data_IF_722461134955
#
_entry.id   IF_722461134955
#
_cell.length_a   1.000
_cell.length_b   1.000
_cell.length_c   1.000
_cell.angle_alpha   90.00
_cell.angle_beta   90.00
_cell.angle_gamma   90.00
#
_symmetry.space_group_name_H-M   'P 1'
#
loop_
_entity.id
_entity.type
_entity.pdbx_description
1 polymer ?
#
# COMPACT_ATOMS: atom_id res chain seq x y z
N UNK A 1 5.08 7.60 -10.97
CA UNK A 1 5.71 7.96 -11.90
C UNK A 1 5.81 7.03 -12.85
N UNK A 2 5.33 7.29 -14.16
CA UNK A 2 5.23 5.84 -15.46
C UNK A 2 7.26 5.91 -15.57
N UNK A 3 7.82 5.42 -15.02
CA UNK A 3 8.96 4.92 -15.58
C UNK A 3 9.06 4.22 -16.98
N UNK A 4 9.31 5.34 -18.17
CA UNK A 4 9.48 4.91 -19.27
C UNK A 4 10.62 5.12 -20.10
N UNK A 5 11.30 3.99 -20.23
CA UNK A 5 12.58 3.57 -21.04
C UNK A 5 12.17 3.95 -22.37
N UNK A 6 12.66 5.07 -23.52
CA UNK A 6 12.14 4.42 -24.63
C UNK A 6 12.86 3.45 -25.53
N UNK A 7 12.18 3.02 -26.54
CA UNK A 7 12.47 1.84 -27.06
C UNK A 7 13.88 2.32 -28.18
N UNK A 8 13.50 3.30 -28.55
CA UNK A 8 13.92 3.82 -29.51
C UNK A 8 14.12 5.51 -29.65
N UNK A 9 15.31 5.72 -30.25
CA UNK A 9 15.72 7.26 -29.90
C UNK A 9 16.01 8.18 -31.83
N UNK A 10 15.01 9.28 -31.83
CA UNK A 10 15.54 9.88 -33.11
C UNK A 10 15.60 11.05 -32.70
N UNK A 11 17.10 11.59 -33.59
CA UNK A 11 17.86 13.12 -33.21
C UNK A 11 17.29 13.73 -34.83
N UNK A 12 16.70 14.81 -34.71
CA UNK A 12 16.68 16.00 -36.09
C UNK A 12 17.90 17.10 -35.87
N UNK A 13 18.16 16.90 -36.57
CA UNK A 13 19.20 17.77 -37.49
C UNK A 13 18.58 18.91 -38.32
N UNK A 14 19.59 20.18 -38.78
CA UNK A 14 18.45 20.48 -40.88
C UNK A 14 19.31 19.72 -41.54
N UNK A 15 20.15 19.15 -41.78
CA UNK A 15 20.49 18.15 -42.68
C UNK A 15 19.95 16.20 -42.79
N UNK A 16 20.13 16.24 -41.59
CA UNK A 16 19.40 14.33 -41.21
C UNK A 16 18.92 14.03 -40.35
N UNK A 17 17.68 12.69 -40.30
CA UNK A 17 17.67 12.09 -39.07
C UNK A 17 18.22 10.98 -38.64
N UNK A 18 18.70 11.10 -37.61
CA UNK A 18 19.27 9.96 -37.00
C UNK A 18 18.89 9.17 -36.00
N UNK A 19 18.13 7.54 -36.27
CA UNK A 19 17.40 6.53 -35.87
C UNK A 19 18.22 5.83 -34.58
N UNK A 20 18.12 5.45 -33.16
CA UNK A 20 19.10 4.46 -32.82
C UNK A 20 18.31 3.78 -31.89
N UNK A 21 18.50 2.65 -31.68
CA UNK A 21 17.52 1.46 -30.59
C UNK A 21 18.83 2.22 -29.65
N UNK A 22 18.07 2.39 -28.24
CA UNK A 22 18.48 3.15 -26.55
C UNK A 22 19.74 2.17 -26.30
N UNK A 23 19.22 1.12 -26.83
CA UNK A 23 20.83 0.07 -26.41
C UNK A 23 22.11 0.62 -27.06
N UNK A 24 21.84 0.97 -28.25
CA UNK A 24 22.99 1.32 -29.34
C UNK A 24 23.38 2.59 -29.52
N UNK A 25 22.12 3.88 -28.53
CA UNK A 25 22.75 5.21 -28.75
C UNK A 25 23.79 5.36 -28.43
N UNK A 26 24.98 6.34 -28.65
CA UNK A 26 25.91 6.92 -28.46
C UNK A 26 25.58 7.73 -27.49
N UNK A 27 26.78 8.19 -26.02
CA UNK A 27 26.37 8.64 -25.39
C UNK A 27 26.86 9.86 -25.38
N UNK A 28 28.02 10.70 -26.90
CA UNK A 28 28.28 11.88 -27.67
C UNK A 28 27.10 12.06 -28.31
N UNK A 29 26.73 13.01 -28.59
CA UNK A 29 25.76 13.29 -30.19
C UNK A 29 26.42 12.76 -31.22
N UNK A 30 26.00 12.25 -32.06
CA UNK A 30 25.74 11.63 -33.56
C UNK A 30 26.48 12.24 -34.56
N UNK A 31 26.02 13.81 -34.37
CA UNK A 31 26.60 15.10 -35.56
C UNK A 31 27.21 16.12 -34.92
N UNK A 32 27.64 17.15 -35.37
CA UNK A 32 28.09 18.67 -35.16
C UNK A 32 27.00 19.54 -34.87
N UNK A 33 27.50 19.97 -34.03
CA UNK A 33 26.23 20.93 -33.26
C UNK A 33 25.97 21.97 -33.97
N UNK A 34 26.99 22.60 -35.07
CA UNK A 34 26.46 23.33 -36.16
C UNK A 34 25.65 23.26 -37.22
N UNK A 35 25.38 21.85 -37.33
CA UNK A 35 24.24 21.14 -38.19
C UNK A 35 22.77 21.44 -37.56
N UNK A 36 22.99 21.60 -36.30
CA UNK A 36 21.59 22.12 -36.09
C UNK A 36 21.16 23.36 -35.59
N UNK A 37 21.70 23.89 -35.99
CA UNK A 37 21.54 25.46 -35.79
C UNK A 37 20.64 26.13 -36.70
N UNK A 38 20.44 26.15 -37.89
CA UNK A 38 19.04 26.34 -39.00
C UNK A 38 17.89 26.09 -38.31
N UNK A 39 16.97 26.82 -38.57
CA UNK A 39 15.22 26.23 -37.92
C UNK A 39 14.91 25.82 -39.50
N UNK A 40 14.91 24.49 -39.93
CA UNK A 40 13.88 23.97 -41.09
C UNK A 40 12.91 24.57 -41.49
N UNK A 41 12.24 24.52 -42.77
CA UNK A 41 11.04 24.67 -43.17
C UNK A 41 10.38 23.91 -42.91
N UNK A 42 8.81 23.97 -42.79
CA UNK A 42 7.66 22.77 -43.19
C UNK A 42 8.27 21.62 -43.87
N UNK A 43 8.37 21.78 -45.29
CA UNK A 43 8.57 21.30 -46.02
C UNK A 43 9.71 20.55 -46.32
N UNK A 44 11.24 21.27 -45.59
CA UNK A 44 12.39 20.71 -44.93
C UNK A 44 12.43 19.04 -44.30
N UNK A 45 11.24 19.58 -42.91
CA UNK A 45 11.03 18.72 -41.82
C UNK A 45 10.44 17.14 -42.96
N UNK A 46 9.43 17.75 -43.32
CA UNK A 46 8.81 16.36 -44.41
C UNK A 46 9.69 16.04 -45.36
N UNK A 47 10.94 16.28 -45.73
CA UNK A 47 11.69 15.43 -46.76
C UNK A 47 12.83 14.89 -45.65
N UNK A 48 13.14 15.24 -44.76
CA UNK A 48 13.99 14.66 -43.65
C UNK A 48 13.04 13.59 -42.92
N UNK A 49 11.95 13.54 -42.86
CA UNK A 49 10.81 12.47 -42.34
C UNK A 49 11.05 11.41 -43.74
N UNK A 50 11.18 11.40 -44.78
CA UNK A 50 11.04 10.73 -46.10
C UNK A 50 12.00 9.26 -45.63
N UNK A 51 13.31 10.16 -45.44
CA UNK A 51 14.60 9.05 -44.72
C UNK A 51 14.67 8.32 -44.12
N UNK A 52 13.76 8.63 -42.84
CA UNK A 52 13.29 7.88 -41.84
C UNK A 52 13.22 6.08 -42.52
N UNK A 53 14.04 5.46 -41.54
CA UNK A 53 13.86 3.74 -42.03
C UNK A 53 12.73 3.31 -40.96
N UNK A 54 11.48 2.85 -41.57
CA UNK A 54 10.49 2.57 -41.17
C UNK A 54 10.51 1.13 -40.31
N UNK A 55 11.42 0.12 -40.97
CA UNK A 55 11.86 -1.28 -40.24
C UNK A 55 11.84 -1.15 -38.77
N UNK A 56 12.91 0.04 -38.22
CA UNK A 56 13.44 -0.10 -37.21
C UNK A 56 12.31 0.73 -36.01
N UNK A 57 11.46 1.82 -36.66
CA UNK A 57 10.09 2.58 -35.89
C UNK A 57 9.19 1.49 -35.68
N UNK A 58 8.59 0.69 -36.61
CA UNK A 58 7.37 -0.38 -36.54
C UNK A 58 7.83 -1.21 -35.97
N UNK A 59 9.08 -1.41 -35.04
CA UNK A 59 9.27 -2.39 -33.95
C UNK A 59 9.12 -1.42 -32.74
N UNK A 60 9.23 -0.42 -32.76
CA UNK A 60 9.49 0.27 -31.34
C UNK A 60 7.74 0.50 -30.72
N UNK A 61 7.11 0.89 -29.32
CA UNK A 61 6.51 1.17 -28.77
C UNK A 61 6.34 2.69 -28.61
N UNK A 62 7.64 2.94 -27.86
CA UNK A 62 7.84 3.97 -26.97
C UNK A 62 8.81 4.99 -27.85
N UNK A 63 9.41 6.18 -28.04
CA UNK A 63 9.73 6.88 -28.97
C UNK A 63 10.41 8.30 -28.63
N UNK A 64 11.68 8.33 -28.68
CA UNK A 64 12.13 10.00 -27.52
C UNK A 64 12.75 10.48 -28.66
N UNK A 65 11.83 11.94 -29.11
CA UNK A 65 12.49 12.73 -30.39
C UNK A 65 13.20 13.29 -29.44
N UNK A 66 14.16 13.95 -30.22
CA UNK A 66 15.68 14.61 -29.83
C UNK A 66 15.36 15.75 -31.00
N UNK A 67 14.96 17.27 -30.30
CA UNK A 67 15.39 18.02 -31.10
C UNK A 67 16.20 19.71 -30.50
N UNK A 68 16.87 20.21 -31.64
CA UNK A 68 18.16 21.16 -31.51
C UNK A 68 17.80 22.04 -30.69
N UNK A 69 17.61 22.71 -29.75
CA UNK A 69 17.62 23.64 -29.50
C UNK A 69 16.96 25.31 -29.80
N UNK A 70 18.11 25.22 -31.03
CA UNK A 70 17.45 26.09 -31.77
C UNK A 70 15.82 25.88 -32.69
N UNK A 71 15.43 25.06 -32.70
CA UNK A 71 14.02 24.87 -33.01
C UNK A 71 13.02 25.03 -32.11
N UNK A 72 13.28 25.37 -30.78
CA UNK A 72 12.38 25.45 -29.61
C UNK A 72 13.07 26.80 -29.49
N UNK A 73 11.78 27.17 -28.73
CA UNK A 73 12.18 28.70 -27.93
C UNK A 73 12.34 28.58 -26.48
N UNK A 74 13.44 29.06 -26.01
CA UNK A 74 14.34 28.80 -25.07
C UNK A 74 14.65 29.88 -24.23
N UNK A 75 13.93 30.35 -23.05
CA UNK A 75 14.27 31.74 -22.22
C UNK A 75 14.36 31.33 -20.75
N UNK A 76 15.11 32.40 -19.99
CA UNK A 76 15.90 31.93 -19.03
C UNK A 76 15.67 32.95 -17.93
N UNK A 77 14.84 33.37 -17.01
CA UNK A 77 14.38 34.58 -16.38
C UNK A 77 14.95 34.27 -14.82
N UNK A 78 15.52 35.40 -14.58
CA UNK A 78 15.44 35.26 -12.77
C UNK A 78 14.50 35.90 -12.18
N UNK A 79 14.55 35.49 -11.20
CA UNK A 79 13.38 35.57 -9.98
C UNK A 79 13.91 35.70 -8.31
N UNK A 80 13.30 37.11 -8.22
CA UNK A 80 13.93 37.30 -6.87
C UNK A 80 12.80 36.61 -5.57
N UNK A 81 12.54 35.95 -5.83
CA UNK A 81 12.16 35.34 -4.89
C UNK A 81 11.65 33.50 -5.11
N UNK A 82 11.58 32.87 -4.10
CA UNK A 82 11.46 31.09 -4.09
C UNK A 82 10.17 31.25 -4.52
N UNK A 83 10.31 30.00 -6.00
CA UNK A 83 9.02 29.76 -6.68
C UNK A 83 8.35 28.68 -6.11
N UNK A 84 7.33 28.50 -5.49
CA UNK A 84 6.46 27.56 -4.88
C UNK A 84 6.47 26.38 -6.46
N UNK A 85 6.44 25.05 -6.18
CA UNK A 85 6.38 24.07 -7.00
C UNK A 85 5.04 24.45 -7.77
N UNK A 86 3.90 25.23 -6.75
CA UNK A 86 2.76 24.94 -7.71
C UNK A 86 2.25 26.01 -8.70
N UNK A 87 3.31 27.14 -8.18
CA UNK A 87 3.46 28.88 -9.01
C UNK A 87 4.72 28.23 -10.32
N UNK A 88 5.09 27.67 -10.06
CA UNK A 88 6.84 27.49 -11.57
C UNK A 88 6.11 27.14 -12.89
N UNK A 89 5.66 26.03 -12.87
CA UNK A 89 4.28 25.98 -13.86
C UNK A 89 3.93 26.71 -14.71
N UNK A 90 3.16 27.79 -13.84
CA UNK A 90 2.01 28.78 -14.31
C UNK A 90 2.94 29.89 -14.99
N UNK A 91 4.11 29.96 -13.81
CA UNK A 91 5.13 31.48 -14.68
C UNK A 91 5.71 30.78 -15.94
N UNK A 92 6.61 29.45 -15.72
CA UNK A 92 7.07 28.61 -16.91
C UNK A 92 5.94 28.69 -18.55
N UNK A 93 4.33 28.71 -18.24
CA UNK A 93 3.15 28.69 -18.85
C UNK A 93 3.20 30.22 -19.35
N UNK A 94 3.38 31.50 -18.68
CA UNK A 94 3.06 32.77 -18.90
C UNK A 94 4.35 32.85 -19.72
N UNK A 95 5.95 32.93 -19.37
CA UNK A 95 6.60 32.99 -19.96
C UNK A 95 6.68 32.41 -21.64
N UNK A 96 6.24 31.08 -21.68
CA UNK A 96 6.35 30.20 -22.95
C UNK A 96 5.35 31.28 -23.80
N UNK A 97 4.56 30.88 -23.74
CA UNK A 97 3.05 31.80 -23.89
C UNK A 97 3.81 33.44 -25.11
N UNK A 98 4.41 34.06 -24.16
CA UNK A 98 5.55 35.19 -24.44
C UNK A 98 6.55 35.04 -25.53
N UNK A 99 6.94 34.22 -25.62
CA UNK A 99 8.29 33.75 -25.52
C UNK A 99 7.84 33.06 -27.68
N UNK A 100 6.90 32.48 -27.84
CA UNK A 100 6.49 31.45 -28.43
C UNK A 100 5.51 32.51 -29.55
N UNK A 101 4.26 33.28 -28.80
CA UNK A 101 3.63 33.66 -29.67
C UNK A 101 2.12 33.29 -29.76
N UNK A 102 1.87 32.02 -29.30
CA UNK A 102 0.95 31.00 -29.06
C UNK A 102 -0.10 31.28 -27.49
N UNK A 103 -1.22 30.48 -28.11
CA UNK A 103 -2.30 30.48 -26.64
C UNK A 103 -1.71 29.40 -25.70
N UNK A 104 -1.94 29.29 -24.65
CA UNK A 104 -1.27 28.27 -23.83
C UNK A 104 -2.05 26.90 -24.05
N UNK A 105 -3.29 26.62 -24.73
CA UNK A 105 -3.29 25.55 -25.31
C UNK A 105 -2.72 24.81 -26.62
N UNK A 106 -2.38 25.25 -26.59
CA UNK A 106 -1.08 25.38 -28.43
C UNK A 106 0.05 25.63 -27.92
N UNK A 107 0.66 25.67 -26.53
CA UNK A 107 2.09 25.21 -26.37
C UNK A 107 2.34 24.03 -25.32
N UNK A 108 3.42 23.50 -25.90
CA UNK A 108 4.27 22.26 -24.82
C UNK A 108 5.48 22.94 -24.27
N UNK A 109 5.77 22.81 -23.72
CA UNK A 109 7.01 23.47 -22.78
C UNK A 109 7.20 22.04 -21.47
N UNK A 110 8.71 22.62 -21.19
CA UNK A 110 9.05 22.03 -20.11
C UNK A 110 9.89 23.18 -19.04
N UNK A 111 10.01 22.80 -17.83
CA UNK A 111 10.13 24.04 -16.79
C UNK A 111 11.29 23.32 -16.15
N UNK A 112 12.79 23.95 -15.93
CA UNK A 112 13.54 23.27 -14.50
C UNK A 112 13.98 24.65 -13.74
N UNK A 113 13.59 24.95 -12.27
CA UNK A 113 13.97 25.65 -11.53
C UNK A 113 15.53 25.39 -10.79
N UNK A 114 16.43 26.61 -10.96
CA UNK A 114 17.42 26.07 -10.44
C UNK A 114 17.86 27.51 -9.40
N UNK A 115 18.37 27.13 -8.69
CA UNK A 115 18.52 27.90 -6.88
C UNK A 115 19.91 28.58 -7.38
N UNK A 116 20.33 29.88 -7.85
CA UNK A 116 21.26 30.55 -8.16
C UNK A 116 22.29 31.27 -6.61
N UNK A 117 21.34 31.49 -5.51
CA UNK A 117 21.95 32.32 -4.65
C UNK A 117 20.14 32.49 -3.25
N UNK A 118 20.95 32.53 -2.24
CA UNK A 118 19.54 32.40 -1.38
C UNK A 118 18.13 33.03 -1.75
N UNK A 119 18.63 34.12 -1.88
CA UNK A 119 17.31 34.67 -2.76
C UNK A 119 17.09 34.52 -4.35
N UNK A 120 17.72 34.26 -5.20
CA UNK A 120 17.92 34.27 -6.61
C UNK A 120 17.38 32.49 -7.42
N UNK A 121 16.55 32.68 -7.73
CA UNK A 121 15.81 31.32 -8.77
C UNK A 121 16.37 31.86 -10.08
N UNK A 122 16.62 30.84 -11.23
CA UNK A 122 16.67 31.00 -12.68
C UNK A 122 15.93 29.63 -12.90
N UNK A 123 14.86 30.66 -13.74
CA UNK A 123 13.41 29.28 -14.11
C UNK A 123 14.22 29.37 -15.59
N UNK A 124 14.44 28.17 -15.96
CA UNK A 124 15.01 27.96 -17.43
C UNK A 124 13.23 27.29 -17.82
N UNK A 125 12.98 28.25 -19.32
CA UNK A 125 11.64 27.55 -20.00
C UNK A 125 12.33 26.95 -21.48
N UNK A 126 12.00 25.36 -21.59
CA UNK A 126 12.17 25.26 -23.06
C UNK A 126 10.50 25.31 -23.59
N UNK A 127 10.21 25.71 -24.43
CA UNK A 127 8.63 25.87 -25.42
C UNK A 127 8.49 25.15 -26.87
N UNK A 128 7.43 24.93 -26.94
CA UNK A 128 7.65 24.32 -28.55
C UNK A 128 5.65 24.50 -28.92
N UNK A 129 5.96 25.10 -30.32
CA UNK A 129 4.52 25.20 -30.49
C UNK A 129 3.96 23.75 -30.86
N UNK A 130 2.70 23.62 -30.75
CA UNK A 130 1.58 21.93 -31.34
C UNK A 130 1.99 22.46 -32.53
N UNK A 131 1.75 23.29 -33.79
CA UNK A 131 2.75 22.64 -35.03
C UNK A 131 4.01 22.58 -35.13
N UNK A 132 4.40 22.68 -34.54
CA UNK A 132 5.96 21.86 -35.00
C UNK A 132 6.10 20.75 -34.60
N UNK A 133 5.27 20.68 -33.14
CA UNK A 133 5.12 19.07 -32.36
C UNK A 133 4.83 17.97 -32.96
N UNK A 134 3.31 18.50 -34.21
CA UNK A 134 2.76 17.62 -34.18
C UNK A 134 3.13 17.37 -35.89
N UNK A 135 3.81 17.81 -36.24
CA UNK A 135 4.63 18.13 -37.45
C UNK A 135 5.91 16.77 -37.61
N UNK A 136 6.62 16.98 -36.08
CA UNK A 136 7.84 16.15 -35.29
C UNK A 136 7.01 14.83 -35.50
N UNK A 137 5.65 14.80 -35.17
CA UNK A 137 5.37 13.22 -34.53
C UNK A 137 4.70 12.66 -35.70
N UNK A 138 4.19 13.53 -36.82
CA UNK A 138 3.31 12.55 -38.03
C UNK A 138 4.09 11.49 -38.58
N UNK A 139 5.12 11.17 -38.57
CA UNK A 139 5.61 10.11 -39.15
C UNK A 139 5.94 8.40 -38.25
N UNK A 140 5.63 9.35 -36.65
CA UNK A 140 5.58 8.00 -35.68
C UNK A 140 3.59 7.60 -35.38
N UNK A 141 3.34 6.51 -36.52
CA UNK A 141 1.64 5.76 -35.67
C UNK A 141 0.98 6.85 -35.06
N UNK A 142 -0.15 7.12 -34.77
CA UNK A 142 -0.48 6.73 -33.61
C UNK A 142 -0.82 5.71 -32.51
N UNK A 143 -0.14 4.67 -32.70
CA UNK A 143 0.55 3.76 -32.22
C UNK A 143 1.24 3.95 -30.98
N UNK A 144 2.19 4.52 -30.92
CA UNK A 144 3.51 5.07 -30.61
C UNK A 144 3.22 5.92 -29.68
N UNK A 145 3.85 5.63 -28.30
CA UNK A 145 4.50 6.61 -27.51
C UNK A 145 5.38 7.73 -27.78
N UNK A 146 5.19 8.82 -28.33
CA UNK A 146 6.15 9.62 -28.87
C UNK A 146 6.50 10.68 -27.72
N UNK A 147 7.71 11.39 -27.62
CA UNK A 147 8.19 12.18 -26.30
C UNK A 147 8.70 13.20 -26.94
N UNK A 148 8.97 14.24 -26.98
CA UNK A 148 9.76 15.14 -27.24
C UNK A 148 10.60 16.36 -26.21
N UNK A 149 12.27 16.29 -26.85
CA UNK A 149 12.73 16.64 -25.85
C UNK A 149 14.31 18.02 -26.31
N UNK A 150 14.33 18.30 -25.74
CA UNK A 150 15.61 19.35 -26.18
C UNK A 150 16.90 18.61 -25.71
N UNK A 151 17.90 18.84 -27.52
CA UNK A 151 18.91 18.22 -27.22
C UNK A 151 19.71 19.29 -26.20
N UNK A 152 20.10 19.68 -25.55
CA UNK A 152 20.39 20.16 -24.63
C UNK A 152 19.91 19.75 -23.17
N UNK A 153 18.55 19.33 -23.16
CA UNK A 153 18.30 18.18 -21.82
C UNK A 153 18.87 16.61 -22.04
N UNK A 154 18.86 16.87 -23.46
CA UNK A 154 19.68 15.19 -23.58
C UNK A 154 21.33 15.10 -23.08
N UNK A 155 21.97 16.23 -23.51
CA UNK A 155 23.32 16.66 -23.19
C UNK A 155 23.45 16.28 -21.74
N UNK A 156 22.93 17.34 -21.20
CA UNK A 156 23.18 17.32 -19.74
C UNK A 156 22.61 15.70 -18.57
N UNK A 157 21.92 14.99 -19.38
CA UNK A 157 21.64 13.96 -18.61
C UNK A 157 22.16 12.64 -19.32
N UNK A 158 22.49 12.05 -20.90
CA UNK A 158 22.68 11.01 -21.12
C UNK A 158 23.59 10.08 -20.30
N UNK A 159 24.43 11.39 -19.90
CA UNK A 159 25.70 10.79 -19.04
C UNK A 159 24.94 10.25 -17.71
N UNK A 160 24.54 10.28 -17.41
CA UNK A 160 24.00 9.59 -15.96
C UNK A 160 23.45 8.38 -16.35
N UNK A 161 23.98 7.06 -15.51
CA UNK A 161 23.21 5.59 -15.53
C UNK A 161 22.04 5.70 -15.40
N UNK A 162 20.87 6.27 -14.76
CA UNK A 162 19.30 5.98 -14.61
C UNK A 162 18.76 6.75 -15.43
N UNK A 163 18.93 7.77 -16.53
CA UNK A 163 18.68 8.63 -16.83
C UNK A 163 17.29 8.48 -18.03
N UNK A 164 17.94 6.81 -18.33
CA UNK A 164 17.03 5.98 -19.26
C UNK A 164 15.32 5.78 -19.13
N UNK A 165 15.57 5.64 -17.87
CA UNK A 165 14.14 5.85 -16.98
C UNK A 165 13.96 6.89 -16.28
N UNK A 166 13.85 7.86 -17.08
CA UNK A 166 13.58 9.49 -16.33
C UNK A 166 12.94 10.16 -16.93
N UNK A 167 13.46 9.87 -18.63
CA UNK A 167 13.18 10.87 -19.74
C UNK A 167 11.33 11.50 -19.58
N UNK A 168 10.29 10.57 -19.16
CA UNK A 168 8.97 11.31 -18.64
C UNK A 168 8.79 12.35 -17.78
N UNK A 169 9.92 13.02 -17.29
CA UNK A 169 9.87 14.02 -16.51
C UNK A 169 10.43 15.38 -17.57
N UNK A 170 11.02 15.18 -18.49
CA UNK A 170 11.88 15.87 -19.38
C UNK A 170 10.73 16.15 -20.62
N UNK A 171 10.20 15.67 -20.68
CA UNK A 171 8.90 15.65 -21.80
C UNK A 171 8.35 17.15 -22.14
N UNK A 172 8.45 17.54 -23.24
CA UNK A 172 7.51 18.93 -23.60
C UNK A 172 6.01 18.33 -23.20
N UNK A 173 5.42 19.16 -22.66
CA UNK A 173 4.19 18.48 -22.00
C UNK A 173 3.00 20.04 -21.94
N UNK A 174 1.71 19.49 -22.24
CA UNK A 174 0.90 20.62 -21.88
C UNK A 174 0.59 21.13 -20.37
N UNK A 175 0.56 21.99 -19.98
CA UNK A 175 0.01 22.41 -18.29
C UNK A 175 -1.31 21.45 -18.24
N UNK A 176 -1.32 20.69 -17.48
CA UNK A 176 -3.07 20.27 -17.01
C UNK A 176 -3.13 20.11 -15.85
N UNK A 177 -3.33 21.16 -15.01
CA UNK A 177 -3.43 21.30 -13.82
C UNK A 177 -4.18 20.01 -13.08
N UNK A 178 -5.16 19.96 -13.91
CA UNK A 178 -6.45 18.74 -13.24
C UNK A 178 -6.22 17.40 -13.24
N UNK A 179 -5.31 16.87 -14.54
CA UNK A 179 -4.99 15.94 -14.83
C UNK A 179 -3.51 15.34 -14.09
N UNK A 180 -3.23 16.56 -12.78
CA UNK A 180 -2.10 16.04 -12.33
C UNK A 180 -2.49 15.99 -10.78
N UNK A 181 -3.67 16.93 -10.32
CA UNK A 181 -4.62 16.97 -9.04
C UNK A 181 -5.00 15.55 -9.15
N UNK A 182 -5.55 14.86 -10.58
CA UNK A 182 -6.42 13.72 -10.25
C UNK A 182 -5.33 12.49 -9.99
N UNK A 183 -4.00 12.81 -11.02
CA UNK A 183 -3.10 11.68 -10.41
C UNK A 183 -2.42 11.45 -9.13
N UNK A 184 -2.28 12.49 -8.11
CA UNK A 184 -1.84 12.64 -7.08
C UNK A 184 -3.02 12.27 -6.39
N UNK A 185 -3.58 12.47 -5.97
CA UNK A 185 -5.38 12.09 -5.90
C UNK A 185 -5.24 10.27 -6.06
N UNK A 186 -5.16 9.70 -7.28
CA UNK A 186 -5.39 8.29 -7.16
C UNK A 186 -3.83 7.61 -6.69
N UNK A 187 -3.12 8.43 -6.49
CA UNK A 187 -1.58 7.80 -6.26
C UNK A 187 -2.00 7.85 -4.28
N UNK A 188 -2.26 9.13 -3.94
CA UNK A 188 -2.70 8.85 -2.51
C UNK A 188 -3.91 8.00 -1.98
N UNK A 189 -4.77 7.69 -2.63
CA UNK A 189 -5.85 6.75 -2.91
C UNK A 189 -4.88 5.11 -2.47
N UNK A 190 -4.17 5.12 -4.07
CA UNK A 190 -3.03 3.53 -3.56
C UNK A 190 -2.40 3.60 -2.34
N UNK A 191 -1.88 4.81 -2.28
CA UNK A 191 -1.08 4.46 -0.96
C UNK A 191 -1.77 4.48 0.33
N UNK A 192 -3.06 4.87 0.62
CA UNK A 192 -3.52 4.66 1.40
C UNK A 192 -4.32 3.06 1.66
N UNK A 193 -4.69 2.63 0.14
CA UNK A 193 -5.22 1.25 -0.02
C UNK A 193 -4.25 0.39 0.69
N UNK A 194 -2.77 0.55 0.27
CA UNK A 194 -1.53 -0.10 0.62
C UNK A 194 -1.62 -0.30 1.88
N UNK A 195 -1.85 0.91 2.63
CA UNK A 195 -1.25 0.95 4.04
C UNK A 195 -2.73 0.40 5.24
N UNK A 196 -3.78 0.54 4.36
CA UNK A 196 -5.05 -0.40 5.28
C UNK A 196 -4.91 -1.74 4.90
N UNK A 197 -4.31 -2.61 3.58
CA UNK A 197 -4.08 -3.81 3.55
C UNK A 197 -2.98 -4.32 4.87
N UNK A 198 -1.55 -3.39 4.35
CA UNK A 198 -0.92 -4.14 5.69
C UNK A 198 -1.49 -4.01 6.98
N UNK A 199 -2.38 -3.13 7.21
CA UNK A 199 -2.52 -3.16 8.74
C UNK A 199 -3.36 -4.10 8.76
N UNK A 200 -4.49 -4.69 8.10
CA UNK A 200 -5.44 -5.51 8.11
C UNK A 200 -4.71 -6.89 7.89
N UNK A 201 -3.34 -6.91 7.21
CA UNK A 201 -2.27 -8.17 7.40
C UNK A 201 -1.76 -8.55 8.77
N UNK A 202 -1.29 -7.29 9.24
CA UNK A 202 -0.86 -7.16 10.96
C UNK A 202 -2.18 -7.37 11.77
N UNK A 203 -2.88 -7.13 11.68
CA UNK A 203 -4.11 -7.75 12.53
C UNK A 203 -4.18 -9.15 12.57
N UNK A 204 -4.18 -9.55 11.17
CA UNK A 204 -4.42 -10.69 11.27
C UNK A 204 -3.47 -11.87 11.55
N UNK A 205 -2.28 -11.16 11.21
CA UNK A 205 -1.05 -12.02 11.93
C UNK A 205 -1.10 -12.03 13.34
N UNK A 206 -1.74 -10.88 14.29
CA UNK A 206 -1.58 -10.89 15.82
C UNK A 206 -2.62 -11.85 15.86
N UNK A 207 -3.92 -11.66 15.63
CA UNK A 207 -4.53 -13.07 15.68
C UNK A 207 -4.41 -14.32 15.91
N UNK A 208 -3.68 -14.49 14.96
CA UNK A 208 -3.13 -15.78 14.43
C UNK A 208 -2.17 -16.30 15.29
N UNK A 209 -1.23 -15.20 15.70
CA UNK A 209 -0.32 -15.55 16.80
C UNK A 209 -1.16 -15.90 18.35
N UNK A 210 -2.16 -15.48 18.60
CA UNK A 210 -2.85 -15.32 20.04
C UNK A 210 -4.07 -16.84 19.92
N UNK A 211 -4.33 -17.06 18.69
CA UNK A 211 -5.15 -18.07 18.49
C UNK A 211 -3.94 -19.65 18.63
N UNK A 212 -2.83 -19.32 18.43
CA UNK A 212 -1.46 -20.72 18.34
C UNK A 212 -1.60 -20.56 19.92
N UNK A 213 -1.53 -19.47 20.68
CA UNK A 213 -1.50 -19.63 21.67
C UNK A 213 -2.05 -20.17 22.81
N UNK A 214 -3.57 -19.57 22.62
CA UNK A 214 -4.00 -20.25 22.87
C UNK A 214 -4.74 -21.52 22.76
N UNK A 215 -4.61 -22.38 21.79
CA UNK A 215 -4.52 -23.52 21.13
C UNK A 215 -3.38 -24.69 22.28
N UNK A 216 -2.04 -23.68 22.08
CA UNK A 216 -1.43 -24.89 22.82
C UNK A 216 -1.76 -24.76 24.48
N UNK A 217 -2.18 -23.39 25.03
CA UNK A 217 -2.79 -23.36 26.04
C UNK A 217 -3.64 -24.62 26.72
N UNK A 218 -4.55 -24.62 25.87
CA UNK A 218 -5.90 -25.88 25.67
C UNK A 218 -4.84 -27.09 25.73
N UNK A 219 -4.09 -27.10 24.92
CA UNK A 219 -3.53 -28.39 24.87
C UNK A 219 -2.62 -28.89 26.28
N UNK A 220 -1.72 -27.63 27.00
CA UNK A 220 -1.28 -27.88 27.87
C UNK A 220 -2.37 -28.07 29.39
N UNK A 221 -3.19 -27.59 29.77
CA UNK A 221 -4.21 -27.55 30.24
C UNK A 221 -4.99 -29.45 30.01
N UNK A 222 -5.60 -29.67 29.16
CA UNK A 222 -5.61 -30.79 28.28
C UNK A 222 -4.82 -31.92 29.30
N UNK A 223 -3.19 -31.84 28.89
CA UNK A 223 -2.45 -33.00 29.22
C UNK A 223 -2.29 -32.74 31.04
N UNK A 224 -2.46 -31.86 31.78
CA UNK A 224 -2.59 -31.64 33.10
C UNK A 224 -3.57 -32.33 33.52
N UNK A 225 -4.92 -31.96 33.01
CA UNK A 225 -6.03 -32.53 33.54
C UNK A 225 -6.46 -34.10 32.87
N UNK A 226 -5.25 -34.65 32.01
CA UNK A 226 -5.36 -35.80 31.97
C UNK A 226 -4.45 -36.56 32.80
N UNK A 227 -3.50 -35.90 33.54
CA UNK A 227 -2.33 -36.44 34.54
C UNK A 227 -3.22 -36.49 35.93
N UNK A 228 -4.08 -36.05 36.36
CA UNK A 228 -4.78 -35.89 37.22
C UNK A 228 -5.83 -37.42 37.31
N UNK A 229 -4.87 -38.48 37.43
CA UNK A 229 -5.46 -40.03 37.01
C UNK A 229 -6.11 -39.74 38.87
N UNK A 230 -7.21 -40.02 38.75
CA UNK A 230 -7.85 -40.57 40.45
C UNK A 230 -7.54 -41.81 40.81
N UNK A 231 -7.34 -41.80 42.05
CA UNK A 231 -6.41 -43.12 42.68
C UNK A 231 -7.62 -44.09 42.39
N UNK A 232 -7.15 -45.43 41.71
CA UNK A 232 -8.08 -46.45 40.88
C UNK A 232 -8.55 -47.18 42.28
N UNK A 233 -7.86 -46.96 43.56
CA UNK A 233 -8.79 -47.50 45.07
C UNK A 233 -9.11 -46.44 45.73
N UNK A 234 -10.54 -45.82 45.32
CA UNK A 234 -11.75 -44.99 46.49
C UNK A 234 -12.87 -46.07 46.89
N UNK A 235 -13.09 -45.82 48.00
CA UNK A 235 -14.49 -46.57 48.16
C UNK A 235 -15.38 -46.31 47.35
N UNK A 236 -16.25 -47.27 47.65
CA UNK A 236 -17.29 -47.05 46.99
C UNK A 236 -18.53 -45.81 46.72
N UNK A 237 -18.28 -45.26 47.70
CA UNK A 237 -18.95 -44.10 48.52
C UNK A 237 -18.08 -43.30 47.34
N UNK A 238 -16.80 -42.74 47.25
CA UNK A 238 -15.72 -41.86 46.49
C UNK A 238 -16.03 -41.73 44.96
N UNK A 239 -16.20 -42.92 44.51
CA UNK A 239 -16.97 -43.68 42.98
C UNK A 239 -17.84 -42.73 42.66
N UNK A 240 -18.57 -43.07 43.40
CA UNK A 240 -20.64 -42.39 43.18
C UNK A 240 -20.74 -41.31 43.27
N UNK A 241 -19.70 -40.76 44.16
CA UNK A 241 -19.95 -39.31 44.62
C UNK A 241 -19.40 -38.42 43.57
N UNK A 242 -17.94 -39.15 43.05
CA UNK A 242 -17.05 -38.57 41.28
C UNK A 242 -18.29 -38.49 40.28
N UNK A 243 -19.18 -39.28 40.43
CA UNK A 243 -19.95 -39.63 39.27
C UNK A 243 -21.30 -38.64 38.95
N UNK A 244 -21.80 -38.55 40.19
CA UNK A 244 -22.75 -37.13 41.01
C UNK A 244 -22.30 -36.05 40.46
N UNK A 245 -20.80 -35.55 40.71
CA UNK A 245 -20.09 -34.30 40.25
C UNK A 245 -19.99 -33.98 39.28
N UNK A 246 -19.57 -35.32 38.37
CA UNK A 246 -19.45 -34.87 36.75
C UNK A 246 -21.21 -34.84 35.93
N UNK A 247 -22.26 -35.21 36.79
CA UNK A 247 -23.55 -34.71 36.08
C UNK A 247 -23.74 -33.77 36.38
N UNK A 248 -23.33 -32.67 36.73
CA UNK A 248 -23.66 -31.27 37.71
C UNK A 248 -23.78 -30.25 36.26
N UNK A 249 -25.10 -29.30 36.82
CA UNK A 249 -25.07 -28.50 35.09
C UNK A 249 -24.04 -27.47 35.01
N UNK A 250 -23.47 -27.44 33.94
CA UNK A 250 -22.42 -26.22 33.28
C UNK A 250 -22.82 -24.84 34.45
N UNK A 251 -24.34 -24.30 34.67
CA UNK A 251 -24.02 -23.30 35.99
C UNK A 251 -24.17 -23.79 37.32
N UNK A 252 -23.58 -24.89 37.60
CA UNK A 252 -22.92 -24.88 39.22
C UNK A 252 -21.46 -25.07 38.86
N UNK A 253 -20.76 -24.29 39.91
CA UNK A 253 -19.83 -24.60 40.37
C UNK A 253 -19.04 -25.36 41.10
N UNK A 254 -17.77 -26.13 41.43
CA UNK A 254 -17.65 -26.84 42.37
C UNK A 254 -16.55 -26.11 42.79
N UNK A 255 -16.49 -25.51 44.12
CA UNK A 255 -15.12 -24.64 44.51
C UNK A 255 -14.44 -25.31 45.30
N UNK A 256 -14.95 -26.02 46.03
CA UNK A 256 -13.95 -27.43 46.73
C UNK A 256 -14.51 -28.79 47.23
N UNK A 257 -13.64 -30.13 47.53
CA UNK A 257 -14.41 -30.97 47.73
C UNK A 257 -13.31 -31.47 48.62
N UNK A 258 -13.99 -32.06 49.81
CA UNK A 258 -13.58 -32.48 51.08
C UNK A 258 -14.01 -34.37 51.25
N UNK A 259 -13.49 -35.27 50.94
CA UNK A 259 -13.95 -36.59 51.57
C UNK A 259 -13.07 -37.17 52.12
N UNK A 260 -13.95 -37.82 53.57
CA UNK A 260 -13.44 -38.56 54.45
C UNK A 260 -14.47 -39.76 54.45
N UNK A 261 -13.57 -41.19 54.04
CA UNK A 261 -13.86 -41.99 53.89
C UNK A 261 -15.18 -42.45 53.87
N UNK A 262 -16.33 -42.12 54.54
CA UNK A 262 -17.96 -42.88 53.91
C UNK A 262 -18.56 -40.87 54.34
N UNK A 263 -17.82 -39.85 54.55
CA UNK A 263 -18.57 -38.90 54.38
C UNK A 263 -17.92 -37.67 53.30
N UNK A 264 -18.86 -36.54 52.62
CA UNK A 264 -17.92 -35.85 52.00
C UNK A 264 -18.60 -34.45 52.12
N UNK A 265 -17.92 -33.52 52.13
CA UNK A 265 -18.00 -31.53 51.87
C UNK A 265 -17.72 -31.71 50.88
N UNK A 266 -18.75 -30.98 49.78
CA UNK A 266 -18.77 -30.27 48.61
C UNK A 266 -19.29 -28.51 49.25
N UNK A 267 -18.27 -27.95 48.00
CA UNK A 267 -19.11 -25.88 48.28
C UNK A 267 -19.07 -25.83 47.31
N UNK A 268 -20.52 -25.32 47.12
CA UNK A 268 -21.02 -25.52 45.31
C UNK A 268 -21.11 -23.74 45.36
N UNK A 269 -20.96 -23.29 44.36
CA UNK A 269 -21.87 -21.97 44.14
C UNK A 269 -22.75 -22.23 42.84
N UNK A 270 -23.86 -21.77 43.08
CA UNK A 270 -25.24 -22.17 42.61
C UNK A 270 -26.12 -20.84 42.22
N UNK A 271 -27.01 -20.58 41.48
CA UNK A 271 -28.13 -19.60 41.44
C UNK A 271 -29.50 -20.46 42.09
N UNK A 272 -29.82 -19.57 43.00
CA UNK A 272 -30.58 -19.71 44.05
C UNK A 272 -31.97 -21.00 43.85
N UNK A 273 -32.24 -20.66 42.73
CA UNK A 273 -33.55 -21.46 42.50
C UNK A 273 -32.91 -22.63 42.02
N UNK A 274 -31.92 -23.34 41.75
CA UNK A 274 -31.50 -24.74 41.49
C UNK A 274 -30.74 -25.54 42.49
N UNK A 275 -30.72 -25.07 43.76
CA UNK A 275 -30.39 -25.82 44.75
C UNK A 275 -31.77 -27.04 45.43
N UNK A 276 -32.70 -26.54 45.73
CA UNK A 276 -34.00 -27.62 45.55
C UNK A 276 -34.15 -28.52 44.92
N UNK A 277 -34.23 -28.28 43.27
CA UNK A 277 -34.37 -28.86 42.12
C UNK A 277 -33.36 -29.78 42.23
N UNK A 278 -31.82 -29.32 42.51
CA UNK A 278 -30.41 -30.51 42.41
C UNK A 278 -30.43 -31.04 43.73
N UNK A 279 -31.23 -30.75 45.13
CA UNK A 279 -31.24 -32.18 46.08
C UNK A 279 -32.68 -33.10 45.79
N UNK A 280 -33.24 -32.58 45.09
CA UNK A 280 -34.87 -33.54 44.82
C UNK A 280 -33.78 -34.37 44.26
N UNK A 281 -33.20 -34.65 42.88
CA UNK A 281 -32.70 -35.26 41.78
C UNK A 281 -31.62 -36.33 42.49
N UNK A 282 -31.08 -35.68 43.37
CA UNK A 282 -29.48 -36.61 43.85
C UNK A 282 -30.55 -37.40 45.15
N UNK A 283 -31.45 -37.17 45.92
CA UNK A 283 -32.07 -37.95 47.13
C UNK A 283 -32.45 -38.53 45.95
N UNK A 284 -33.42 -38.87 44.96
CA UNK A 284 -34.00 -40.09 44.46
C UNK A 284 -32.86 -40.95 43.54
N UNK A 285 -31.57 -40.14 42.94
CA UNK A 285 -30.48 -40.94 42.73
C UNK A 285 -30.37 -41.86 43.84
N UNK A 286 -29.57 -40.81 45.26
CA UNK A 286 -29.26 -41.74 45.81
C UNK A 286 -29.72 -41.59 47.05
N UNK A 287 -30.35 -42.57 47.32
CA UNK A 287 -31.98 -42.78 48.40
C UNK A 287 -31.11 -43.15 49.83
N UNK A 288 -29.91 -43.80 49.94
CA UNK A 288 -29.43 -44.20 50.84
C UNK A 288 -28.19 -42.64 52.02
N UNK A 289 -27.94 -41.97 50.63
CA UNK A 289 -27.36 -41.12 51.43
C UNK A 289 -28.05 -39.81 52.23
N UNK A 290 -27.32 -39.37 53.20
CA UNK A 290 -27.90 -38.16 54.11
C UNK A 290 -27.40 -37.50 53.28
N UNK A 291 -28.32 -36.05 53.30
CA UNK A 291 -27.84 -34.43 53.01
C UNK A 291 -28.06 -33.80 54.23
N UNK A 292 -26.86 -32.71 54.01
CA UNK A 292 -27.02 -31.71 55.14
C UNK A 292 -26.42 -30.43 54.63
N UNK A 293 -27.22 -29.45 54.51
CA UNK A 293 -26.92 -28.17 53.83
C UNK A 293 -26.45 -27.67 54.83
N UNK A 294 -25.40 -27.19 55.24
CA UNK A 294 -24.72 -26.27 56.00
C UNK A 294 -24.93 -25.09 55.36
N UNK A 295 -25.74 -24.28 56.65
CA UNK A 295 -26.18 -22.81 56.11
C UNK A 295 -24.04 -22.09 56.45
N UNK A 296 -24.27 -21.23 54.87
CA UNK A 296 -22.98 -20.52 55.20
C UNK A 296 -23.35 -18.84 55.41
N UNK A 297 -22.86 -18.43 56.49
CA UNK A 297 -22.88 -17.19 57.00
C UNK A 297 -22.91 -15.59 56.09
N UNK A 298 -23.67 -15.91 55.41
CA UNK A 298 -23.97 -14.80 55.08
C UNK A 298 -25.21 -14.10 54.26
N UNK A 299 -26.56 -14.47 54.17
CA UNK A 299 -27.62 -14.52 53.17
C UNK A 299 -27.69 -12.68 53.10
N UNK A 300 -27.38 -11.90 51.80
CA UNK A 300 -27.39 -11.03 51.25
C UNK A 300 -28.75 -11.12 50.65
N UNK A 301 -29.80 -10.92 51.07
CA UNK A 301 -31.21 -10.85 50.32
C UNK A 301 -31.46 -10.46 48.79
N UNK A 302 -30.41 -10.45 48.31
CA UNK A 302 -30.12 -10.13 46.52
C UNK A 302 -28.97 -10.57 45.93
N UNK A 303 -28.69 -11.45 46.40
CA UNK A 303 -27.80 -12.86 45.23
C UNK A 303 -28.46 -13.63 44.43
N UNK A 304 -27.99 -13.48 43.44
CA UNK A 304 -28.60 -14.00 42.04
C UNK A 304 -27.87 -15.32 41.97
N UNK A 305 -26.75 -15.53 43.17
CA UNK A 305 -25.91 -16.88 43.51
C UNK A 305 -25.73 -17.18 44.61
N UNK A 306 -26.14 -18.47 44.98
CA UNK A 306 -25.74 -18.58 46.82
C UNK A 306 -24.27 -19.85 46.86
N UNK A 307 -23.62 -19.56 47.69
CA UNK A 307 -22.72 -20.20 47.77
C UNK A 307 -23.08 -21.10 48.77
N UNK A 308 -23.30 -22.78 49.01
CA UNK A 308 -23.54 -23.52 49.69
C UNK A 308 -22.64 -24.59 49.86
N UNK A 309 -22.31 -24.72 51.49
CA UNK A 309 -21.89 -26.15 51.86
C UNK A 309 -22.88 -27.14 51.99
N UNK A 310 -22.60 -28.27 51.01
CA UNK A 310 -23.16 -30.01 51.11
C UNK A 310 -22.90 -30.66 51.43
N UNK A 311 -22.99 -31.51 53.03
CA UNK A 311 -22.18 -32.19 53.56
C UNK A 311 -22.93 -33.86 52.82
N UNK A 312 -22.37 -34.83 53.03
CA UNK A 312 -23.06 -36.07 52.55
C UNK A 312 -22.82 -37.19 53.19
N UNK A 313 -23.02 -37.90 53.57
CA UNK A 313 -22.79 -39.12 53.91
C UNK A 313 -23.68 -40.55 53.59
N UNK A 314 -22.58 -41.20 53.27
CA UNK A 314 -23.39 -43.06 52.98
C UNK A 314 -23.60 -43.62 54.28
N UNK A 315 -24.56 -44.09 54.50
CA UNK A 315 -24.30 -45.06 55.95
C UNK A 315 -23.45 -46.50 55.35
#
# INVERSE_FOLDING_TARGET
>A
MKRISPDCVVFYTASQCYIYPIQSCPKALPFDVEDARPVPSDEQIKLLQQELKQSVLASSRQLLIVVPNAWLSVSEHQIAHPLSPKLAPLAALAFASETTFAPPNEIFFHHSVDKLNKDLFQLHVIACSKMLRDLLRQPFDAAQDCRLISMQQWQQRSSRRFARYTWGQFELSNYQPEEDRRRNLVRRWLVFVLLSVSLHLLILGYFYLLDRQHKQLAVTLQQQTQALSLPQKGSVFVSQLLTMLRTLPKDVRLSSLSSEQHAATAYLTLPHDSLPILLAQWRQAFPHWRWQVLPQSKLLESQEVIDVALRIFAR
#
